data_IF_241594428453
#
_entry.id   IF_241594428453
#
_cell.length_a   1.000
_cell.length_b   1.000
_cell.length_c   1.000
_cell.angle_alpha   90.00
_cell.angle_beta   90.00
_cell.angle_gamma   90.00
#
_symmetry.space_group_name_H-M   'P 1'
#
loop_
_entity.id
_entity.type
_entity.pdbx_description
1 polymer ?
#
# COMPACT_ATOMS: atom_id res chain seq x y z
N UNK A 1 -15.80 -1.05 -2.14
CA UNK A 1 -15.46 -0.77 -1.24
C UNK A 1 -16.82 -0.85 0.07
N UNK A 2 -17.85 0.14 -0.65
CA UNK A 2 -19.03 0.43 -0.03
C UNK A 2 -19.29 -1.42 0.88
N UNK A 3 -19.87 -2.32 -0.34
CA UNK A 3 -20.34 -3.97 0.10
C UNK A 3 -18.95 -4.47 1.24
N UNK A 4 -18.04 -4.03 1.07
CA UNK A 4 -16.94 -4.75 2.24
C UNK A 4 -16.38 -3.96 3.61
N UNK A 5 -16.91 -2.49 3.31
CA UNK A 5 -16.58 -1.60 4.08
C UNK A 5 -16.15 -2.02 6.04
N UNK A 6 -17.16 -3.00 6.15
CA UNK A 6 -16.83 -3.98 7.64
C UNK A 6 -15.64 -4.31 7.77
N UNK A 7 -15.57 -4.94 6.65
CA UNK A 7 -14.62 -6.28 6.87
C UNK A 7 -13.10 -5.09 6.67
N UNK A 8 -13.64 -3.99 5.54
CA UNK A 8 -11.76 -3.06 5.62
C UNK A 8 -11.61 -2.20 6.62
N UNK A 9 -12.66 -2.19 7.39
CA UNK A 9 -12.21 -0.87 8.38
C UNK A 9 -12.16 -1.51 9.55
N UNK A 10 -12.10 -2.70 9.96
CA UNK A 10 -11.74 -3.96 10.76
C UNK A 10 -10.44 -3.94 10.98
N UNK A 11 -9.56 -4.03 9.71
CA UNK A 11 -8.41 -4.31 8.95
C UNK A 11 -7.58 -3.17 9.05
N UNK A 12 -8.18 -2.27 8.53
CA UNK A 12 -7.31 -0.96 8.66
C UNK A 12 -7.18 -0.37 10.25
N UNK A 13 -8.13 -0.34 11.31
CA UNK A 13 -8.07 -0.41 12.55
C UNK A 13 -7.11 -0.93 13.20
N UNK A 14 -7.06 -2.37 12.62
CA UNK A 14 -5.62 -3.26 13.52
C UNK A 14 -4.30 -2.92 13.12
N UNK A 15 -3.99 -2.61 11.77
CA UNK A 15 -2.94 -1.55 10.98
C UNK A 15 -2.84 -0.77 11.74
N UNK A 16 -3.65 0.46 11.89
CA UNK A 16 -3.59 1.46 12.87
C UNK A 16 -2.81 1.72 14.19
N UNK A 17 -3.39 0.52 14.77
CA UNK A 17 -2.99 -0.02 16.23
C UNK A 17 -1.40 -0.71 16.64
N UNK A 18 -1.27 -1.27 15.15
CA UNK A 18 -0.10 -1.83 15.36
C UNK A 18 1.00 -0.43 14.60
N UNK A 19 0.48 0.27 14.17
CA UNK A 19 1.32 1.45 13.48
C UNK A 19 0.95 2.71 13.94
N UNK A 20 1.08 2.59 15.27
CA UNK A 20 0.84 4.64 15.64
C UNK A 20 1.34 5.37 14.91
N UNK A 21 2.37 5.59 14.26
CA UNK A 21 3.20 6.43 13.51
C UNK A 21 2.13 7.17 12.14
N UNK A 22 1.21 6.17 11.92
CA UNK A 22 0.16 6.89 10.53
C UNK A 22 -0.53 7.43 11.10
N UNK A 23 -0.67 8.46 10.04
CA UNK A 23 -1.72 9.50 10.14
C UNK A 23 -3.23 9.81 9.35
N UNK A 24 -3.71 9.19 8.91
CA UNK A 24 -4.58 8.48 8.22
C UNK A 24 -5.43 7.61 9.66
N UNK A 25 -6.82 7.72 9.09
CA UNK A 25 -7.79 6.96 9.56
C UNK A 25 -8.61 6.15 8.96
N UNK A 26 -9.83 5.42 9.28
CA UNK A 26 -9.99 4.06 7.83
C UNK A 26 -11.22 5.14 7.28
N UNK A 27 -11.47 6.58 7.45
CA UNK A 27 -12.72 7.00 6.63
C UNK A 27 -12.03 7.84 5.73
N UNK A 28 -10.91 8.23 6.02
CA UNK A 28 -10.36 8.74 4.48
C UNK A 28 -9.72 7.80 3.65
N UNK A 29 -9.57 6.30 3.86
CA UNK A 29 -9.37 5.55 3.05
C UNK A 29 -10.43 5.17 2.28
N UNK A 30 -11.92 5.06 3.24
CA UNK A 30 -13.16 5.20 2.62
C UNK A 30 -12.74 6.27 1.28
N UNK A 31 -13.09 7.21 1.37
CA UNK A 31 -13.04 8.49 0.76
C UNK A 31 -12.23 8.34 -0.48
N UNK A 32 -11.02 8.14 -0.34
CA UNK A 32 -10.50 7.79 -1.40
C UNK A 32 -10.71 6.81 -2.42
N UNK A 33 -11.25 5.61 -1.53
CA UNK A 33 -11.87 4.47 -2.74
C UNK A 33 -13.59 5.01 -3.29
N UNK A 34 -14.32 5.62 -2.70
CA UNK A 34 -15.38 6.03 -3.50
C UNK A 34 -14.87 7.68 -3.87
N UNK A 35 -14.00 8.08 -4.23
CA UNK A 35 -13.70 8.97 -5.32
C UNK A 35 -12.89 8.61 -6.43
N UNK A 36 -12.58 7.47 -6.16
CA UNK A 36 -11.73 6.73 -7.57
C UNK A 36 -10.06 7.47 -7.53
N UNK A 37 -9.89 7.53 -6.33
CA UNK A 37 -8.07 7.74 -5.93
C UNK A 37 -7.54 6.61 -5.62
N UNK A 38 -8.06 5.85 -4.92
CA UNK A 38 -7.75 4.52 -4.42
C UNK A 38 -8.59 3.60 -5.09
N UNK A 39 -8.26 1.90 -4.93
CA UNK A 39 -8.88 1.01 -5.82
C UNK A 39 -8.88 -0.35 -4.77
N UNK A 40 -9.74 -0.91 -4.43
CA UNK A 40 -9.92 -2.06 -3.30
C UNK A 40 -9.82 -2.96 -3.90
N UNK A 41 -9.11 -4.21 -3.71
CA UNK A 41 -9.03 -5.64 -4.40
C UNK A 41 -9.75 -6.44 -2.91
N UNK A 42 -10.83 -7.09 -3.15
CA UNK A 42 -10.86 -8.61 -2.12
C UNK A 42 -10.07 -9.95 -2.45
N UNK A 43 -9.87 -10.49 -1.99
CA UNK A 43 -9.47 -11.69 -2.00
C UNK A 43 -9.94 -13.11 -0.76
N UNK A 44 -9.61 -14.05 -1.10
CA UNK A 44 -10.10 -14.90 0.40
C UNK A 44 -9.08 -14.98 1.86
N UNK A 45 -7.50 -13.82 0.90
CA UNK A 45 -6.56 -13.94 2.13
C UNK A 45 -6.51 -12.49 2.65
N UNK A 46 -7.27 -11.65 2.40
CA UNK A 46 -7.17 -10.24 2.44
C UNK A 46 -7.62 -9.53 1.96
N UNK A 47 -7.06 -8.33 1.48
CA UNK A 47 -7.29 -6.84 0.74
C UNK A 47 -5.99 -6.47 0.23
N UNK A 48 -6.34 -5.83 -0.82
CA UNK A 48 -5.02 -4.61 -0.74
C UNK A 48 -5.79 -3.20 -1.28
N UNK A 49 -5.65 -1.76 -0.55
CA UNK A 49 -5.91 -1.00 -1.14
C UNK A 49 -4.91 -0.43 -2.39
N UNK A 50 -4.84 0.43 -3.49
CA UNK A 50 -3.68 0.63 -4.56
C UNK A 50 -4.46 1.98 -4.51
N UNK A 51 -2.94 3.08 -5.27
CA UNK A 51 -3.18 4.26 -5.34
C UNK A 51 -2.21 4.57 -6.85
N UNK A 52 -2.65 5.42 -7.35
CA UNK A 52 -1.48 5.98 -8.38
C UNK A 52 -1.32 7.10 -8.41
N UNK A 53 0.25 7.69 -7.94
CA UNK A 53 1.04 8.40 -7.64
C UNK A 53 1.38 9.62 -9.03
N UNK A 54 0.97 10.34 -9.68
CA UNK A 54 1.81 11.12 -10.73
C UNK A 54 3.10 12.26 -10.34
N UNK A 55 4.19 11.92 -10.78
CA UNK A 55 5.38 12.54 -10.70
C UNK A 55 4.68 14.34 -11.36
N UNK A 56 5.27 14.96 -10.21
CA UNK A 56 4.90 16.43 -11.00
C UNK A 56 5.78 16.89 -12.30
N UNK A 57 7.00 16.40 -12.33
CA UNK A 57 7.95 16.80 -13.19
C UNK A 57 7.99 16.30 -14.61
N UNK A 58 8.09 14.19 -14.58
CA UNK A 58 8.12 13.71 -15.20
C UNK A 58 6.67 13.52 -15.60
N UNK A 59 5.82 13.69 -15.17
CA UNK A 59 4.57 13.00 -15.03
C UNK A 59 4.47 11.19 -15.43
N UNK A 60 5.43 10.42 -14.79
CA UNK A 60 5.67 9.40 -14.83
C UNK A 60 4.66 9.23 -13.33
N UNK A 61 3.78 7.87 -13.93
CA UNK A 61 3.27 7.22 -12.73
C UNK A 61 3.74 5.90 -12.36
N UNK A 62 3.41 5.91 -10.64
CA UNK A 62 3.58 5.07 -9.94
C UNK A 62 2.34 4.64 -9.24
N UNK A 63 2.10 2.76 -9.42
CA UNK A 63 0.74 2.00 -8.76
C UNK A 63 2.11 1.88 -7.39
N UNK A 64 1.19 2.55 -6.22
CA UNK A 64 1.47 2.34 -5.20
C UNK A 64 0.53 1.52 -4.05
N UNK A 65 1.31 0.66 -3.52
CA UNK A 65 0.57 -0.27 -2.78
C UNK A 65 0.39 0.18 -1.63
N UNK A 66 -0.90 1.08 -1.25
CA UNK A 66 -1.17 1.85 0.00
C UNK A 66 -1.16 0.85 1.59
N UNK A 67 -1.74 0.28 1.01
CA UNK A 67 -2.74 -1.04 2.27
C UNK A 67 -2.23 -2.28 1.87
N UNK A 68 -1.85 -2.88 2.51
CA UNK A 68 -2.04 -4.45 2.70
C UNK A 68 -2.45 -5.34 3.88
N UNK A 69 -3.50 -6.38 4.06
CA UNK A 69 -3.61 -6.62 4.98
C UNK A 69 -3.92 -8.16 4.95
N UNK A 70 -3.68 -9.20 5.42
CA UNK A 70 -3.84 -10.71 5.35
C UNK A 70 -4.57 -10.95 6.92
N UNK A 71 -5.54 -12.00 6.48
CA UNK A 71 -6.11 -12.03 7.74
C UNK A 71 -5.63 -12.97 8.83
N UNK A 72 -4.46 -13.83 7.94
CA UNK A 72 -3.51 -14.94 8.98
C UNK A 72 -2.28 -13.56 8.67
N UNK A 73 -1.60 -13.75 10.06
CA UNK A 73 -0.07 -13.08 9.91
C UNK A 73 0.81 -13.36 8.56
N UNK A 74 1.75 -12.72 8.24
CA UNK A 74 2.55 -12.75 7.20
C UNK A 74 2.67 -11.94 6.01
N UNK A 75 1.97 -10.90 6.17
CA UNK A 75 1.70 -9.91 5.30
C UNK A 75 2.64 -9.75 4.27
N UNK A 76 3.56 -10.70 3.55
CA UNK A 76 4.02 -10.71 2.35
C UNK A 76 3.81 -11.31 1.38
N UNK A 77 2.80 -12.35 1.70
CA UNK A 77 1.88 -13.07 0.38
C UNK A 77 1.73 -12.63 -0.76
N UNK A 78 1.51 -11.22 -0.64
CA UNK A 78 0.78 -10.19 -1.89
C UNK A 78 2.17 -10.22 -2.84
N UNK A 79 3.51 -10.27 -2.23
CA UNK A 79 4.45 -9.70 -2.87
C UNK A 79 4.49 -11.12 -3.80
N UNK A 80 4.11 -12.08 -3.43
CA UNK A 80 4.13 -13.44 -4.51
C UNK A 80 3.03 -13.47 -5.62
N UNK A 81 2.17 -12.62 -5.67
CA UNK A 81 1.72 -12.25 -7.12
C UNK A 81 2.30 -11.19 -7.87
N UNK A 82 3.33 -11.48 -8.06
CA UNK A 82 4.25 -10.39 -8.75
C UNK A 82 3.45 -9.67 -10.51
N UNK A 83 3.27 -10.89 -11.03
CA UNK A 83 2.96 -10.81 -12.32
C UNK A 83 1.31 -10.03 -12.13
N UNK A 84 0.30 -10.32 -11.44
CA UNK A 84 -0.66 -9.89 -11.23
C UNK A 84 -0.42 -7.84 -11.12
N UNK A 85 0.50 -8.05 -10.34
CA UNK A 85 0.60 -6.14 -9.90
C UNK A 85 1.87 -5.82 -11.20
N UNK A 86 2.64 -6.56 -11.92
CA UNK A 86 2.79 -6.20 -13.07
C UNK A 86 2.09 -5.77 -14.27
N UNK A 87 0.91 -6.55 -14.32
CA UNK A 87 -0.16 -6.62 -15.42
C UNK A 87 -1.13 -5.27 -15.06
N UNK A 88 -1.18 -5.26 -13.65
CA UNK A 88 -2.42 -4.57 -13.34
C UNK A 88 -1.42 -3.04 -13.72
N UNK A 89 0.00 -2.58 -13.14
CA UNK A 89 0.81 -1.62 -13.67
C UNK A 89 0.45 -0.89 -15.05
N UNK A 90 1.13 -2.14 -15.68
CA UNK A 90 1.01 -1.89 -17.09
C UNK A 90 -0.55 -1.41 -17.74
N UNK A 91 -1.92 -1.94 -17.59
CA UNK A 91 -3.17 -0.97 -17.56
C UNK A 91 -3.15 0.57 -17.36
N UNK A 92 -2.75 0.23 -16.07
CA UNK A 92 -3.04 1.24 -15.46
C UNK A 92 -1.60 2.66 -16.06
N UNK A 93 -1.00 2.06 -17.12
CA UNK A 93 -0.22 3.14 -17.33
C UNK A 93 1.40 3.92 -16.67
N UNK A 94 1.37 2.82 -15.44
CA UNK A 94 2.37 2.90 -14.35
C UNK A 94 3.82 2.49 -15.02
N UNK A 95 4.76 3.38 -14.77
CA UNK A 95 6.33 2.66 -15.31
C UNK A 95 7.02 2.34 -13.85
N UNK A 96 6.16 2.58 -12.65
CA UNK A 96 6.66 2.06 -11.57
C UNK A 96 5.87 1.17 -10.44
N UNK A 97 5.82 0.13 -9.96
CA UNK A 97 5.57 -0.21 -8.55
C UNK A 97 6.00 -0.70 -7.58
N UNK A 98 5.39 0.73 -6.39
CA UNK A 98 6.36 0.62 -5.38
C UNK A 98 5.25 0.26 -3.96
N UNK A 99 6.05 -0.26 -3.04
CA UNK A 99 5.58 -0.49 -1.75
C UNK A 99 6.04 0.43 -0.58
N UNK A 100 5.77 0.63 0.64
CA UNK A 100 6.30 1.38 1.66
C UNK A 100 6.31 0.62 2.47
N UNK A 101 7.30 0.04 3.30
CA UNK A 101 7.23 -0.41 4.47
C UNK A 101 8.47 -0.12 5.47
N UNK A 102 8.11 0.06 6.78
CA UNK A 102 9.35 0.34 7.98
C UNK A 102 9.25 -0.96 8.44
N UNK A 103 9.06 -2.39 7.76
CA UNK A 103 9.58 -3.62 8.34
C UNK A 103 11.12 -4.10 7.45
N UNK A 104 12.05 -4.34 8.49
CA UNK A 104 13.53 -3.99 7.85
C UNK A 104 13.56 -5.55 6.97
N UNK A 105 12.59 -6.46 7.59
CA UNK A 105 13.07 -8.07 7.03
C UNK A 105 11.97 -7.98 4.97
N UNK A 106 11.61 -6.94 4.89
CA UNK A 106 10.67 -6.15 3.73
C UNK A 106 12.01 -5.79 2.73
N UNK A 107 12.86 -4.95 2.90
CA UNK A 107 14.36 -5.64 2.00
C UNK A 107 14.79 -5.87 1.45
N UNK A 108 15.21 -7.40 2.27
CA UNK A 108 15.62 -8.70 2.19
C UNK A 108 14.28 -9.64 1.26
N UNK A 109 13.08 -9.49 1.38
CA UNK A 109 12.30 -10.36 0.74
C UNK A 109 12.36 -9.14 -0.63
N UNK A 110 12.00 -7.79 -0.79
CA UNK A 110 11.58 -6.97 -1.94
C UNK A 110 12.89 -7.50 -2.80
N UNK A 111 14.39 -7.54 -2.57
CA UNK A 111 15.56 -7.79 -3.61
C UNK A 111 15.59 -8.87 -4.09
N UNK A 112 14.68 -9.87 -3.44
CA UNK A 112 15.03 -11.83 -4.43
C UNK A 112 13.98 -11.75 -5.07
N UNK A 113 12.96 -10.90 -5.53
CA UNK A 113 12.03 -11.00 -6.47
C UNK A 113 12.21 -9.44 -6.93
N UNK A 114 13.19 -9.01 -7.44
CA UNK A 114 13.79 -8.12 -8.50
C UNK A 114 13.17 -6.82 -8.47
N UNK A 115 12.70 -6.51 -7.25
CA UNK A 115 12.27 -5.01 -6.32
C UNK A 115 13.87 -3.89 -6.03
N UNK A 116 13.79 -2.93 -5.74
CA UNK A 116 14.89 -2.22 -5.28
C UNK A 116 14.74 -1.63 -4.33
N UNK A 117 15.45 -0.84 -3.24
CA UNK A 117 14.78 0.26 -2.32
C UNK A 117 15.71 1.20 -2.93
N UNK A 118 14.51 1.98 -3.43
CA UNK A 118 13.92 3.58 -3.74
C UNK A 118 14.62 4.93 -3.01
N UNK A 119 14.48 4.54 -1.75
CA UNK A 119 14.46 6.05 -0.64
C UNK A 119 14.31 5.49 0.70
N UNK A 120 15.40 5.93 1.41
CA UNK A 120 15.34 6.13 2.72
C UNK A 120 15.01 7.39 3.26
N UNK A 121 13.95 7.18 4.13
CA UNK A 121 13.32 8.70 4.71
C UNK A 121 13.80 8.56 6.11
N UNK A 122 14.38 10.36 6.79
CA UNK A 122 14.99 10.13 8.31
C UNK A 122 14.31 11.27 8.44
N UNK A 123 13.39 11.34 9.22
CA UNK A 123 12.81 11.74 10.37
C UNK A 123 13.16 12.27 11.65
N UNK A 124 12.95 13.48 11.67
CA UNK A 124 12.86 14.32 13.18
C UNK A 124 12.03 15.33 14.14
N UNK A 125 11.58 15.03 15.06
CA UNK A 125 10.16 15.86 15.78
C UNK A 125 11.23 17.06 15.54
N UNK A 126 10.12 18.44 15.14
CA UNK A 126 10.87 19.27 15.70
C UNK A 126 10.30 20.29 16.85
N UNK A 127 11.04 20.49 18.01
CA UNK A 127 10.45 21.54 19.02
C UNK A 127 9.99 20.00 19.45
N UNK A 128 9.94 19.09 20.42
CA UNK A 128 9.33 18.35 20.86
C UNK A 128 7.66 18.08 20.68
N UNK A 129 7.26 18.42 19.31
CA UNK A 129 5.95 18.38 18.80
C UNK A 129 6.03 17.00 18.24
#
# INVERSE_FOLDING_TARGET
IRQHWEVVKSGIVEILLENPTLTFIPEDVYSECVNERAFLYMSPVGFLILTVEVDQFTKDKTLLLWIAYTYNKGGHEWLAHEEWFDNLAKQAGCKYLEARSRVPEMESYTKKIGWELDTRIYRKKVNGK
#
